data_IF_499508446080
#
_entry.id   IF_499508446080
#
_cell.length_a   1.000
_cell.length_b   1.000
_cell.length_c   1.000
_cell.angle_alpha   90.00
_cell.angle_beta   90.00
_cell.angle_gamma   90.00
#
_symmetry.space_group_name_H-M   'P 1'
#
loop_
_entity.id
_entity.type
_entity.pdbx_description
1 polymer ?
#
# COMPACT_ATOMS: atom_id res chain seq x y z
N UNK A 1 43.11 21.10 31.42
CA UNK A 1 43.28 21.79 32.88
C UNK A 1 41.61 21.67 32.97
N UNK A 2 41.23 21.14 34.36
CA UNK A 2 40.00 21.08 35.24
C UNK A 2 38.90 22.22 35.30
N UNK A 3 37.85 22.37 34.61
CA UNK A 3 36.56 22.97 35.79
C UNK A 3 35.53 22.20 35.29
N UNK A 4 35.37 21.52 36.64
CA UNK A 4 33.80 20.79 37.20
C UNK A 4 33.34 22.45 37.29
N UNK A 5 31.73 21.87 37.93
CA UNK A 5 30.57 22.31 38.99
C UNK A 5 29.17 22.49 38.08
N UNK A 6 28.00 21.43 38.08
CA UNK A 6 27.56 21.08 38.93
C UNK A 6 26.42 22.46 39.74
N UNK A 7 25.55 21.58 39.54
CA UNK A 7 24.04 22.24 40.49
C UNK A 7 23.01 22.68 39.77
N UNK A 8 21.73 22.40 40.36
CA UNK A 8 21.11 21.70 40.54
C UNK A 8 19.48 21.59 40.25
N UNK A 9 18.47 20.81 40.77
CA UNK A 9 17.33 20.61 41.05
C UNK A 9 16.25 21.83 41.43
N UNK A 10 15.03 21.61 40.95
CA UNK A 10 14.04 21.98 41.53
C UNK A 10 13.06 21.53 40.73
N UNK A 11 11.95 20.37 41.87
CA UNK A 11 10.55 19.67 41.71
C UNK A 11 9.93 21.13 42.11
N UNK A 12 8.57 20.84 41.09
CA UNK A 12 7.45 21.46 41.99
C UNK A 12 5.91 21.10 40.82
N UNK A 13 5.28 20.16 41.37
CA UNK A 13 3.76 19.67 40.73
C UNK A 13 2.63 20.85 40.59
N UNK A 14 1.78 20.76 39.64
CA UNK A 14 0.20 21.28 39.73
C UNK A 14 -0.61 20.91 38.87
N UNK A 15 -1.19 19.37 39.91
CA UNK A 15 -2.61 18.51 38.83
C UNK A 15 -3.14 19.79 39.04
N UNK A 16 -4.27 20.43 37.84
CA UNK A 16 -5.74 20.88 38.18
C UNK A 16 -6.84 20.08 36.95
N UNK A 17 -7.40 19.23 37.42
CA UNK A 17 -8.88 19.10 37.51
C UNK A 17 -9.73 19.72 37.35
N UNK A 18 -10.06 20.64 36.10
CA UNK A 18 -11.51 21.53 36.41
C UNK A 18 -12.78 20.55 35.40
N UNK A 19 -13.63 19.78 36.87
CA UNK A 19 -14.51 19.00 36.73
C UNK A 19 -15.59 20.52 36.59
N UNK A 20 -16.17 20.52 35.60
CA UNK A 20 -17.67 21.00 35.76
C UNK A 20 -18.88 20.56 34.76
N UNK A 21 -19.58 20.39 36.60
CA UNK A 21 -21.15 19.59 36.32
C UNK A 21 -22.04 20.75 35.72
N UNK A 22 -23.13 20.27 35.38
CA UNK A 22 -24.20 21.37 35.12
C UNK A 22 -24.89 20.76 33.53
N UNK A 23 -25.71 20.09 33.39
CA UNK A 23 -27.13 20.20 33.94
C UNK A 23 -28.14 21.06 32.86
N UNK A 24 -28.85 21.03 31.86
CA UNK A 24 -29.99 19.76 31.98
C UNK A 24 -31.00 20.42 31.21
N UNK A 25 -32.06 19.53 30.82
CA UNK A 25 -33.42 19.30 30.14
C UNK A 25 -34.06 18.68 29.24
N UNK A 26 -35.06 18.16 29.40
CA UNK A 26 -36.25 17.98 28.83
C UNK A 26 -36.26 17.49 27.41
N UNK A 27 -36.82 16.34 26.79
CA UNK A 27 -38.05 15.66 27.16
C UNK A 27 -38.91 15.22 26.12
N UNK A 28 -39.26 13.79 26.25
CA UNK A 28 -39.94 13.47 24.71
C UNK A 28 -39.98 11.57 24.73
N UNK A 29 -41.39 11.31 25.58
CA UNK A 29 -41.57 10.01 25.34
C UNK A 29 -42.36 9.67 24.70
N UNK A 30 -42.36 8.30 24.06
CA UNK A 30 -42.81 7.89 23.47
C UNK A 30 -42.99 5.92 23.50
N UNK A 31 -44.17 6.09 24.11
CA UNK A 31 -44.68 4.44 24.74
C UNK A 31 -45.43 4.11 23.75
N UNK A 32 -45.05 2.73 23.44
CA UNK A 32 -45.80 1.35 22.58
C UNK A 32 -45.13 0.64 22.09
N UNK A 33 -45.59 -0.49 23.43
CA UNK A 33 -46.51 -1.09 23.67
C UNK A 33 -46.75 -1.98 22.89
N UNK A 34 -47.00 -3.56 22.76
CA UNK A 34 -46.90 -4.84 22.01
C UNK A 34 -46.02 -5.74 22.25
N UNK A 35 -46.65 -6.21 23.38
CA UNK A 35 -46.00 -7.92 24.04
C UNK A 35 -47.13 -8.52 23.33
N UNK A 36 -47.25 -9.47 22.72
CA UNK A 36 -47.83 -11.14 23.13
C UNK A 36 -46.44 -12.05 22.07
N UNK A 37 -46.68 -13.18 23.04
CA UNK A 37 -46.10 -14.49 22.65
C UNK A 37 -46.10 -15.98 21.47
N UNK A 38 -45.36 -15.83 21.62
CA UNK A 38 -45.50 -17.39 21.01
C UNK A 38 -43.69 -18.08 21.67
N UNK A 39 -44.12 -19.02 22.32
CA UNK A 39 -43.09 -20.22 22.22
C UNK A 39 -43.64 -21.29 21.24
N UNK A 40 -42.50 -21.39 20.64
CA UNK A 40 -42.27 -22.69 19.71
C UNK A 40 -41.21 -23.76 19.92
N UNK A 41 -41.46 -24.83 20.88
CA UNK A 41 -40.08 -25.80 21.02
C UNK A 41 -40.38 -26.51 19.55
N UNK A 42 -39.28 -26.63 19.16
CA UNK A 42 -38.77 -27.40 18.26
C UNK A 42 -37.20 -27.88 18.14
N UNK A 43 -36.82 -29.16 19.07
CA UNK A 43 -35.42 -29.90 18.93
C UNK A 43 -35.66 -30.44 17.22
N UNK A 44 -34.60 -29.92 16.64
CA UNK A 44 -33.70 -30.39 15.53
C UNK A 44 -32.56 -30.94 15.71
N UNK A 45 -32.01 -31.99 15.24
CA UNK A 45 -30.77 -33.05 16.06
C UNK A 45 -29.69 -32.15 14.89
N UNK A 46 -28.93 -32.50 15.04
CA UNK A 46 -27.14 -31.69 14.72
C UNK A 46 -26.83 -32.95 13.70
N UNK A 47 -27.29 -32.96 11.67
CA UNK A 47 -27.17 -33.83 10.82
C UNK A 47 -25.95 -33.35 10.65
N UNK A 48 -24.50 -33.92 10.81
CA UNK A 48 -23.33 -33.94 10.07
C UNK A 48 -23.44 -34.22 8.34
N UNK A 49 -22.87 -33.54 7.79
CA UNK A 49 -22.89 -33.87 6.48
C UNK A 49 -21.58 -33.41 5.82
N UNK A 50 -21.12 -34.94 5.20
CA UNK A 50 -19.74 -35.28 5.04
C UNK A 50 -19.17 -34.51 3.64
N UNK A 51 -17.79 -33.92 4.01
CA UNK A 51 -17.22 -33.76 2.98
C UNK A 51 -16.80 -34.62 1.37
N UNK A 52 -17.16 -34.14 0.33
CA UNK A 52 -16.67 -34.79 -0.80
C UNK A 52 -15.56 -34.44 -1.43
N UNK A 53 -14.92 -35.58 -1.25
CA UNK A 53 -13.70 -35.34 -2.20
C UNK A 53 -13.77 -35.41 -3.64
N UNK A 54 -13.28 -34.16 -4.31
CA UNK A 54 -12.87 -34.00 -5.48
C UNK A 54 -11.68 -34.62 -6.13
N UNK A 55 -12.04 -35.29 -7.39
CA UNK A 55 -10.76 -36.34 -7.72
C UNK A 55 -9.72 -35.19 -8.51
N UNK A 56 -8.83 -35.46 -7.88
CA UNK A 56 -7.40 -34.99 -8.43
C UNK A 56 -7.43 -35.23 -10.31
N UNK A 57 -6.42 -33.78 -10.78
CA UNK A 57 -6.47 -34.15 -12.59
C UNK A 57 -4.85 -35.09 -12.12
N UNK A 58 -4.84 -36.63 -13.02
CA UNK A 58 -3.62 -37.04 -13.48
C UNK A 58 -3.12 -36.48 -15.03
N UNK A 59 -2.24 -35.66 -15.15
CA UNK A 59 -2.11 -35.18 -15.80
C UNK A 59 -0.55 -35.57 -16.34
N UNK A 60 -0.27 -36.68 -17.17
CA UNK A 60 0.64 -37.63 -17.43
C UNK A 60 1.92 -36.23 -18.01
N UNK A 61 3.38 -36.78 -17.10
CA UNK A 61 4.47 -36.12 -17.54
C UNK A 61 5.07 -36.86 -18.79
N UNK A 62 5.11 -36.97 -20.16
CA UNK A 62 5.68 -37.39 -21.30
C UNK A 62 7.06 -36.62 -21.46
N UNK A 63 8.02 -37.09 -20.87
CA UNK A 63 9.44 -37.06 -21.49
C UNK A 63 10.01 -37.48 -22.88
N UNK A 64 10.23 -36.50 -23.70
CA UNK A 64 10.99 -37.15 -24.91
C UNK A 64 12.50 -36.57 -24.85
N UNK A 65 13.35 -37.43 -24.62
CA UNK A 65 14.71 -38.02 -24.89
C UNK A 65 15.44 -36.94 -25.86
N UNK A 66 16.62 -36.21 -25.67
CA UNK A 66 17.33 -35.47 -27.35
C UNK A 66 18.18 -36.89 -26.93
N UNK A 67 17.92 -37.36 -28.76
CA UNK A 67 19.18 -37.51 -29.57
C UNK A 67 20.50 -37.43 -29.92
N UNK A 68 21.20 -37.28 -29.57
CA UNK A 68 22.93 -37.45 -30.32
C UNK A 68 22.67 -37.00 -31.65
N UNK A 69 23.35 -35.96 -32.40
CA UNK A 69 23.56 -36.19 -34.17
C UNK A 69 24.85 -35.30 -34.16
N UNK A 70 25.98 -35.67 -34.46
CA UNK A 70 26.81 -35.63 -34.86
C UNK A 70 27.68 -34.87 -36.39
N UNK A 71 28.08 -33.89 -36.59
CA UNK A 71 29.04 -33.17 -38.28
C UNK A 71 28.24 -32.52 -39.05
N UNK A 72 28.99 -31.73 -39.35
CA UNK A 72 29.95 -31.15 -40.41
C UNK A 72 29.91 -29.42 -40.91
N UNK A 73 31.07 -29.13 -41.04
CA UNK A 73 31.66 -28.13 -41.26
C UNK A 73 30.78 -26.73 -42.13
N UNK A 74 31.24 -25.57 -41.62
CA UNK A 74 31.26 -23.90 -42.57
C UNK A 74 30.85 -24.25 -43.90
N UNK A 75 30.40 -23.07 -44.61
CA UNK A 75 31.29 -21.79 -45.37
C UNK A 75 30.64 -20.40 -44.69
N UNK A 76 32.04 -20.09 -44.81
CA UNK A 76 31.98 -18.33 -44.73
C UNK A 76 31.48 -17.71 -45.67
N UNK A 77 30.53 -16.82 -45.12
CA UNK A 77 30.08 -15.93 -45.56
C UNK A 77 30.01 -14.60 -44.74
N UNK A 78 31.14 -13.73 -45.60
CA UNK A 78 31.20 -12.43 -45.11
C UNK A 78 30.16 -11.42 -45.55
N UNK A 79 29.58 -10.51 -44.21
CA UNK A 79 28.66 -9.78 -44.03
C UNK A 79 28.76 -8.69 -43.59
N UNK A 80 28.87 -7.27 -44.30
CA UNK A 80 29.51 -6.24 -43.50
C UNK A 80 28.35 -5.51 -42.24
N UNK A 81 28.99 -4.92 -41.25
CA UNK A 81 28.08 -4.88 -40.45
C UNK A 81 27.83 -3.31 -40.34
N UNK A 82 26.35 -3.07 -40.37
CA UNK A 82 26.17 -1.21 -40.64
C UNK A 82 26.76 -0.77 -39.08
N UNK A 83 27.53 0.44 -39.42
CA UNK A 83 27.86 1.02 -38.05
C UNK A 83 26.11 1.75 -37.55
N UNK A 84 26.23 0.94 -36.23
CA UNK A 84 25.06 1.85 -35.17
C UNK A 84 25.32 3.31 -34.96
N UNK A 85 24.03 4.18 -35.84
CA UNK A 85 24.24 5.60 -35.36
C UNK A 85 24.32 5.87 -34.16
N UNK A 86 25.20 6.78 -33.96
CA UNK A 86 25.42 7.55 -32.21
C UNK A 86 24.16 7.50 -31.78
N UNK A 87 23.71 7.00 -30.49
CA UNK A 87 22.77 6.93 -29.52
C UNK A 87 23.13 8.46 -28.86
N UNK A 88 21.52 9.37 -28.86
CA UNK A 88 21.43 10.56 -28.48
C UNK A 88 22.14 10.55 -26.86
N UNK A 89 23.02 11.05 -26.53
CA UNK A 89 23.07 11.33 -24.61
C UNK A 89 21.95 11.41 -23.84
N UNK A 90 21.66 10.48 -23.37
CA UNK A 90 20.93 10.62 -22.32
C UNK A 90 20.31 12.04 -22.28
N UNK A 91 19.21 12.44 -21.97
CA UNK A 91 18.97 14.29 -21.52
C UNK A 91 19.36 14.35 -20.01
N UNK A 92 19.97 15.25 -19.44
CA UNK A 92 20.33 15.04 -18.08
C UNK A 92 18.96 14.66 -17.30
N UNK A 93 19.41 13.92 -16.23
CA UNK A 93 17.97 13.84 -15.38
C UNK A 93 17.49 15.02 -14.35
N UNK A 94 16.61 14.40 -14.71
CA UNK A 94 15.36 15.90 -13.61
C UNK A 94 16.01 16.02 -12.67
N UNK A 95 16.69 17.37 -12.10
CA UNK A 95 17.15 17.29 -10.94
C UNK A 95 15.65 16.88 -9.80
N UNK A 96 16.19 16.13 -9.16
CA UNK A 96 15.26 15.70 -7.55
C UNK A 96 14.80 17.18 -7.06
N UNK A 97 13.39 17.63 -7.15
CA UNK A 97 12.70 18.58 -6.04
C UNK A 97 13.70 18.49 -4.53
N UNK A 98 14.62 19.39 -3.55
CA UNK A 98 15.79 18.80 -2.49
C UNK A 98 14.88 18.31 -1.36
N UNK A 99 13.23 18.67 -1.60
CA UNK A 99 12.60 18.50 -0.15
C UNK A 99 11.76 16.51 -0.85
N UNK A 100 12.07 16.20 -1.12
CA UNK A 100 11.41 14.84 -1.95
C UNK A 100 12.66 13.43 -1.57
N UNK A 101 12.15 12.72 -0.68
CA UNK A 101 13.67 11.50 -0.21
C UNK A 101 13.62 10.83 -1.43
N UNK A 102 12.94 10.70 -2.35
CA UNK A 102 12.92 9.70 -3.54
C UNK A 102 13.42 9.71 -4.83
N UNK A 103 14.73 9.76 -5.14
CA UNK A 103 15.48 9.40 -5.92
C UNK A 103 15.36 9.18 -7.06
N UNK A 104 14.54 7.43 -7.55
CA UNK A 104 14.39 6.68 -8.33
C UNK A 104 12.98 7.60 -8.77
N UNK A 105 12.07 7.59 -7.83
CA UNK A 105 10.61 8.74 -8.12
C UNK A 105 10.88 9.53 -8.84
N UNK A 106 12.02 10.68 -8.62
CA UNK A 106 12.45 11.51 -9.16
C UNK A 106 13.06 11.62 -10.56
N UNK A 107 13.43 10.54 -10.41
CA UNK A 107 14.15 9.92 -11.99
C UNK A 107 13.45 9.80 -12.90
N UNK A 108 12.19 8.87 -12.66
CA UNK A 108 11.07 8.62 -13.50
C UNK A 108 10.61 9.69 -14.89
N UNK A 109 10.86 9.59 -15.99
CA UNK A 109 10.52 10.73 -16.73
C UNK A 109 9.10 10.52 -16.86
N UNK A 110 7.87 10.07 -16.15
CA UNK A 110 6.68 10.36 -16.24
C UNK A 110 5.78 10.35 -14.77
N UNK A 111 4.49 9.93 -14.46
CA UNK A 111 4.32 10.10 -13.11
C UNK A 111 4.88 8.74 -12.23
N UNK A 112 4.93 9.54 -11.48
CA UNK A 112 6.10 8.56 -9.57
C UNK A 112 4.73 8.41 -8.86
N UNK A 113 5.18 7.93 -7.81
CA UNK A 113 4.89 8.15 -5.94
C UNK A 113 6.30 7.79 -5.45
N UNK A 114 6.31 9.01 -4.37
CA UNK A 114 6.93 9.25 -3.36
C UNK A 114 6.21 8.99 -1.80
N UNK A 115 6.82 8.05 -1.15
CA UNK A 115 6.19 7.73 0.30
C UNK A 115 7.85 7.42 1.26
N UNK A 116 7.15 8.03 2.27
CA UNK A 116 8.52 8.70 3.22
C UNK A 116 7.93 8.03 4.76
N UNK A 117 8.28 6.74 4.91
CA UNK A 117 7.56 6.47 6.43
C UNK A 117 7.85 7.26 7.47
N UNK A 118 9.21 7.33 7.73
CA UNK A 118 9.68 8.18 8.82
C UNK A 118 8.71 9.73 8.62
N UNK A 119 8.76 9.83 8.04
CA UNK A 119 8.05 11.67 7.81
C UNK A 119 6.22 11.77 7.90
N UNK A 120 5.96 10.02 7.53
CA UNK A 120 4.55 9.85 7.83
C UNK A 120 3.94 11.05 6.25
N UNK A 121 4.33 11.32 5.26
CA UNK A 121 4.12 11.56 3.80
C UNK A 121 4.68 11.32 2.69
N UNK A 122 3.65 11.56 1.38
CA UNK A 122 3.09 10.48 0.16
C UNK A 122 3.24 12.16 -0.72
N UNK A 123 3.94 11.51 -1.83
CA UNK A 123 4.09 12.84 -3.29
C UNK A 123 3.66 11.95 -4.38
N UNK A 124 3.05 12.38 -5.49
CA UNK A 124 2.95 12.62 -6.32
C UNK A 124 4.12 13.83 -7.48
N UNK A 125 4.56 12.87 -8.41
CA UNK A 125 5.80 13.53 -9.07
C UNK A 125 5.62 13.62 -10.36
N UNK A 126 5.87 14.49 -11.42
CA UNK A 126 5.75 14.32 -12.70
C UNK A 126 7.14 14.83 -13.45
N UNK A 127 8.02 13.96 -14.35
CA UNK A 127 8.68 14.24 -14.28
C UNK A 127 10.12 14.44 -13.35
N UNK A 128 10.08 14.42 -12.65
CA UNK A 128 10.72 14.63 -11.07
C UNK A 128 10.27 16.15 -10.57
N UNK A 129 9.17 16.53 -10.82
CA UNK A 129 8.63 17.79 -9.72
C UNK A 129 7.97 17.09 -9.26
N UNK A 130 7.42 17.84 -8.18
CA UNK A 130 6.54 17.33 -7.29
C UNK A 130 5.17 18.47 -7.78
N UNK A 131 4.00 17.26 -8.59
CA UNK A 131 2.54 17.90 -8.55
C UNK A 131 1.53 18.15 -7.41
N UNK A 132 2.06 17.44 -6.55
CA UNK A 132 0.60 16.96 -5.36
C UNK A 132 1.65 16.66 -4.22
N UNK A 133 1.45 16.93 -3.47
CA UNK A 133 1.69 16.54 -1.52
C UNK A 133 2.84 17.76 -1.74
N UNK A 134 3.53 17.64 0.10
CA UNK A 134 3.50 16.23 0.68
C UNK A 134 1.88 16.12 1.71
N UNK A 135 1.07 15.15 1.13
CA UNK A 135 0.07 14.85 2.11
C UNK A 135 0.38 13.84 3.14
N UNK A 136 -0.08 13.58 4.34
CA UNK A 136 -0.38 12.82 5.39
C UNK A 136 -0.71 11.71 4.72
N UNK A 137 -0.14 10.77 5.10
CA UNK A 137 -0.61 8.93 5.16
C UNK A 137 -0.04 8.20 6.52
N UNK A 138 -0.51 7.17 6.83
CA UNK A 138 -0.20 6.12 7.30
C UNK A 138 0.21 4.99 7.09
N UNK A 139 1.82 3.87 7.26
CA UNK A 139 1.88 2.97 6.71
C UNK A 139 1.64 1.87 7.71
N UNK A 140 2.15 0.54 7.02
CA UNK A 140 1.75 -0.55 8.14
C UNK A 140 2.11 -0.67 9.39
N UNK A 141 1.21 -1.26 10.28
CA UNK A 141 2.07 -1.61 11.73
C UNK A 141 3.33 -2.46 11.85
N UNK A 142 4.08 -2.05 12.58
CA UNK A 142 5.29 -3.34 13.45
C UNK A 142 4.26 -4.74 13.11
N UNK A 143 5.09 -5.74 12.60
CA UNK A 143 4.55 -7.00 12.06
C UNK A 143 4.11 -7.11 10.58
N UNK A 144 3.69 -5.72 10.15
CA UNK A 144 2.87 -6.00 8.98
C UNK A 144 3.34 -4.80 8.04
N UNK A 145 4.90 -4.28 7.98
CA UNK A 145 5.54 -3.44 7.62
C UNK A 145 5.21 -2.92 6.38
N UNK A 146 5.44 -1.78 5.96
CA UNK A 146 5.16 -1.37 4.15
C UNK A 146 6.46 -1.54 4.17
N UNK A 147 6.47 -2.49 2.73
CA UNK A 147 7.85 -2.71 2.08
C UNK A 147 8.23 -1.76 1.47
N UNK A 148 9.57 -1.29 2.05
CA UNK A 148 10.30 0.02 1.24
C UNK A 148 11.18 -0.53 0.11
N UNK A 149 11.38 0.32 -0.70
CA UNK A 149 12.17 0.06 -1.97
C UNK A 149 11.40 0.79 -3.16
N UNK A 150 11.82 0.27 -4.40
CA UNK A 150 11.04 1.00 -5.43
C UNK A 150 10.39 -0.24 -6.50
N UNK A 151 8.87 0.01 -6.68
CA UNK A 151 8.16 -0.61 -7.03
C UNK A 151 7.62 0.19 -8.22
N UNK A 152 6.45 -0.88 -8.90
CA UNK A 152 5.60 0.00 -9.65
C UNK A 152 3.64 -0.19 -9.46
N UNK A 153 3.09 0.56 -9.91
CA UNK A 153 1.86 0.13 -9.97
C UNK A 153 1.75 -0.86 -10.75
N UNK A 154 1.07 -1.92 -10.02
CA UNK A 154 0.77 -3.17 -10.33
C UNK A 154 -1.14 -2.94 -11.41
N UNK A 155 -2.01 -2.37 -10.28
CA UNK A 155 -3.13 -3.06 -10.70
C UNK A 155 -4.07 -1.82 -9.68
N UNK A 156 -5.11 -1.56 -10.60
CA UNK A 156 -6.10 -0.18 -9.46
C UNK A 156 -7.58 -0.63 -9.40
N UNK A 157 -7.94 -0.31 -8.29
CA UNK A 157 -9.99 -1.11 -8.14
C UNK A 157 -10.30 0.46 -7.56
N UNK A 158 -11.60 1.15 -8.11
CA UNK A 158 -12.13 2.11 -7.42
C UNK A 158 -12.16 1.98 -6.17
N UNK A 159 -13.10 0.94 -6.12
CA UNK A 159 -13.48 0.11 -4.66
C UNK A 159 -13.20 -1.72 -4.71
N UNK A 160 -12.15 -1.58 -3.72
CA UNK A 160 -11.63 -3.10 -3.79
C UNK A 160 -11.79 -3.39 -2.20
N UNK A 161 -12.48 -4.78 -2.07
CA UNK A 161 -13.00 -5.18 -0.97
C UNK A 161 -11.80 -6.61 -0.34
N UNK A 162 -11.18 -6.42 0.25
CA UNK A 162 -10.07 -6.85 1.10
C UNK A 162 -10.61 -8.64 1.56
N UNK A 163 -10.73 -9.75 0.43
CA UNK A 163 -11.14 -10.83 0.99
C UNK A 163 -10.40 -11.35 2.04
N UNK A 164 -8.83 -10.80 2.44
CA UNK A 164 -7.78 -11.14 3.63
C UNK A 164 -8.40 -10.30 5.06
N UNK A 165 -9.22 -9.77 4.32
CA UNK A 165 -9.82 -8.30 6.08
C UNK A 165 -11.20 -8.72 5.83
N UNK A 166 -12.22 -9.69 5.45
CA UNK A 166 -13.55 -9.59 5.64
C UNK A 166 -14.11 -8.82 5.05
N UNK A 167 -13.62 -8.90 3.90
CA UNK A 167 -14.33 -7.83 2.35
C UNK A 167 -14.51 -6.01 3.13
N UNK A 168 -13.32 -5.81 3.72
CA UNK A 168 -12.93 -4.42 4.25
C UNK A 168 -12.88 -3.62 3.38
N UNK A 169 -13.39 -3.01 3.15
CA UNK A 169 -13.66 -1.65 1.79
C UNK A 169 -12.27 -0.53 1.77
N UNK A 170 -11.45 -0.96 0.63
CA UNK A 170 -10.43 0.27 0.37
C UNK A 170 -10.77 1.01 -1.18
N UNK A 171 -11.51 2.17 -0.58
CA UNK A 171 -11.57 2.72 -2.12
C UNK A 171 -11.03 3.51 -2.40
N UNK A 172 -10.47 4.04 -3.33
CA UNK A 172 -9.57 4.16 -4.48
C UNK A 172 -7.90 3.63 -4.17
N UNK A 173 -7.94 2.16 -4.65
CA UNK A 173 -6.92 1.12 -4.16
C UNK A 173 -6.08 1.58 -5.71
N UNK A 174 -4.99 1.25 -5.30
CA UNK A 174 -3.39 1.74 -6.47
C UNK A 174 -3.33 0.68 -5.62
N UNK A 175 -2.68 -1.03 -6.12
CA UNK A 175 -1.81 -1.78 -5.67
C UNK A 175 -0.88 -1.42 -6.20
N UNK A 176 0.61 -1.38 -5.86
CA UNK A 176 2.16 -1.74 -6.28
C UNK A 176 3.34 -2.07 -5.38
N UNK A 177 2.70 -3.43 -4.57
CA UNK A 177 3.17 -4.54 -4.10
C UNK A 177 1.94 -5.16 -4.28
N UNK A 178 2.48 -6.98 -4.08
CA UNK A 178 1.45 -7.91 -3.83
C UNK A 178 0.78 -7.88 -2.52
N UNK A 179 -0.44 -7.65 -2.65
CA UNK A 179 -1.54 -7.08 -1.04
C UNK A 179 -1.50 -5.31 -0.56
N UNK A 180 -0.25 -5.01 -1.23
CA UNK A 180 -0.50 -3.94 -0.84
C UNK A 180 -0.76 -2.84 -1.79
N UNK A 181 -1.39 -1.21 -0.69
CA UNK A 181 -2.07 -0.27 -1.94
C UNK A 181 -1.67 0.68 -1.13
N UNK A 182 -2.27 1.97 -1.86
CA UNK A 182 -2.22 3.47 -2.02
C UNK A 182 -4.00 3.68 -1.68
N UNK A 183 -4.66 3.41 -0.30
CA UNK A 183 -6.22 3.94 -0.59
C UNK A 183 -6.68 4.45 0.22
N UNK A 184 -8.16 4.88 0.39
CA UNK A 184 -8.88 5.41 2.09
C UNK A 184 -8.90 5.38 3.03
N UNK A 185 -7.99 5.34 3.92
CA UNK A 185 -8.00 4.45 5.20
C UNK A 185 -7.93 5.72 6.35
N UNK A 186 -7.69 4.87 7.42
CA UNK A 186 -7.55 5.88 8.96
C UNK A 186 -5.90 6.45 8.77
N UNK A 187 -6.27 7.92 8.86
CA UNK A 187 -4.91 8.76 9.22
C UNK A 187 -4.57 8.60 10.99
N UNK A 188 -5.28 7.82 11.89
CA UNK A 188 -4.78 7.38 12.87
C UNK A 188 -4.72 6.45 13.19
N UNK A 189 -4.73 5.03 12.51
CA UNK A 189 -4.58 3.55 13.12
C UNK A 189 -3.87 2.83 11.91
N UNK A 190 -2.74 2.70 12.07
CA UNK A 190 -1.65 2.07 11.23
C UNK A 190 -2.19 0.87 10.52
N UNK A 191 -1.93 0.54 9.03
CA UNK A 191 -2.53 -0.04 8.19
C UNK A 191 -1.83 -1.83 8.38
N UNK A 192 -1.74 -2.85 7.66
CA UNK A 192 -1.25 -3.92 7.26
C UNK A 192 -0.68 -4.30 6.49
N UNK A 193 0.12 -3.13 6.05
CA UNK A 193 1.13 -3.06 4.96
C UNK A 193 0.80 -1.94 3.90
N UNK A 194 -0.42 -1.49 3.50
CA UNK A 194 -1.11 -0.65 2.95
C UNK A 194 -0.53 0.84 2.71
N UNK A 195 -0.93 1.71 2.22
CA UNK A 195 -0.28 2.97 2.12
C UNK A 195 -1.96 4.06 2.95
N UNK A 196 -2.47 4.22 4.22
CA UNK A 196 -3.86 4.88 4.37
C UNK A 196 -3.38 6.54 3.90
N UNK A 197 -4.27 6.96 3.06
CA UNK A 197 -4.61 8.16 2.71
C UNK A 197 -5.67 8.60 3.26
N UNK A 198 -6.05 9.88 3.32
CA UNK A 198 -7.36 10.85 2.96
C UNK A 198 -8.55 10.80 1.98
N UNK A 199 -9.65 10.52 2.19
CA UNK A 199 -10.40 10.31 0.77
C UNK A 199 -9.70 11.14 -0.18
N UNK A 200 -9.50 12.33 -0.07
CA UNK A 200 -8.98 13.21 -1.35
C UNK A 200 -7.82 13.23 -1.92
N UNK A 201 -7.11 12.86 -1.09
CA UNK A 201 -5.39 12.54 -1.51
C UNK A 201 -5.52 10.75 -1.94
N UNK A 202 -5.98 9.78 -1.27
CA UNK A 202 -6.18 9.14 -2.27
C UNK A 202 -6.85 8.40 -3.88
N UNK A 203 -8.13 9.49 -3.78
CA UNK A 203 -8.84 9.70 -4.86
C UNK A 203 -7.85 10.51 -6.24
N UNK A 204 -6.81 11.58 -5.41
CA UNK A 204 -6.10 12.21 -6.69
C UNK A 204 -4.95 10.93 -7.10
N UNK A 205 -4.19 10.15 -6.32
CA UNK A 205 -3.30 8.78 -6.62
C UNK A 205 -4.26 8.04 -7.61
N UNK A 206 -5.18 7.65 -6.85
CA UNK A 206 -5.96 6.37 -8.65
C UNK A 206 -6.26 7.60 -9.20
N UNK A 207 -6.18 8.93 -9.53
CA UNK A 207 -6.79 9.25 -10.97
C UNK A 207 -5.31 9.75 -11.74
N UNK A 208 -4.12 9.81 -11.18
CA UNK A 208 -2.92 10.32 -11.28
C UNK A 208 -2.29 9.61 -11.68
N UNK A 209 -2.44 8.56 -11.22
CA UNK A 209 -0.95 7.00 -11.26
C UNK A 209 -1.62 5.90 -12.24
N UNK A 210 -0.90 5.36 -13.13
CA UNK A 210 -0.89 4.72 -13.84
C UNK A 210 -0.38 3.00 -13.64
N UNK A 211 -0.58 2.15 -14.49
CA UNK A 211 -0.21 1.20 -14.25
C UNK A 211 1.41 0.71 -15.14
N UNK A 212 2.44 0.15 -13.91
CA UNK A 212 4.08 0.83 -14.42
C UNK A 212 4.49 2.18 -14.02
N UNK A 213 3.66 2.93 -13.29
CA UNK A 213 4.34 4.35 -12.50
C UNK A 213 5.28 4.00 -11.65
N UNK A 214 6.16 4.35 -11.19
CA UNK A 214 7.30 4.13 -10.63
C UNK A 214 6.62 4.63 -9.19
N UNK A 215 6.90 4.04 -8.21
CA UNK A 215 6.54 3.90 -6.48
C UNK A 215 7.84 3.63 -5.83
N UNK A 216 8.09 5.03 -5.01
CA UNK A 216 9.33 4.47 -4.36
C UNK A 216 9.21 5.13 -2.82
N UNK A 217 9.01 3.91 -1.84
CA UNK A 217 8.91 3.94 -0.66
C UNK A 217 10.22 3.83 0.27
N UNK A 218 10.88 4.91 0.80
CA UNK A 218 11.80 4.73 1.58
C UNK A 218 11.60 4.92 3.27
N UNK A 219 12.38 4.49 4.25
CA UNK A 219 12.25 4.10 5.59
C UNK A 219 12.01 5.41 6.33
#
# INVERSE_FOLDING_TARGET
>A
MKRLLAGAAALATAFVLAACSGGGSAGGSNAGGGAVAAAGTGGGTPTTSSATPTPAPTSTATVPTPTTETTKAAPTSTSAKPKPKPTPKPAPKPAADPGVPCAAAAAAPGTAACVDISAHKAWILQGGKVVYGPVPMLPGRKGYATPTGTFHVLSKEKMHLSKEFDNAEMPNSVFFYPGDAFHTGSLSVYSHGCIHLSPAASLKFFNTLHIGDVVQVVP
#
